data_IF_207645786529
#
_entry.id   IF_207645786529
#
_cell.length_a   1.000
_cell.length_b   1.000
_cell.length_c   1.000
_cell.angle_alpha   90.00
_cell.angle_beta   90.00
_cell.angle_gamma   90.00
#
_symmetry.space_group_name_H-M   'P 1'
#
loop_
_entity.id
_entity.type
_entity.pdbx_description
1 polymer ?
#
# COMPACT_ATOMS: atom_id res chain seq x y z
N UNK A 1 40.56 -10.23 47.64
CA UNK A 1 40.00 -11.80 47.75
C UNK A 1 38.75 -10.74 46.93
N UNK A 2 38.28 -11.30 46.07
CA UNK A 2 36.52 -11.50 45.48
C UNK A 2 35.80 -10.66 44.88
N UNK A 3 36.23 -9.95 43.86
CA UNK A 3 35.01 -9.82 42.95
C UNK A 3 33.36 -10.10 42.99
N UNK A 4 32.82 -9.42 42.49
CA UNK A 4 31.51 -9.43 41.31
C UNK A 4 30.54 -8.39 41.01
N UNK A 5 30.61 -7.58 40.38
CA UNK A 5 30.36 -7.72 39.09
C UNK A 5 28.50 -8.33 38.79
N UNK A 6 27.29 -7.70 38.19
CA UNK A 6 26.11 -7.67 38.29
C UNK A 6 25.90 -6.80 37.18
N UNK A 7 26.94 -5.70 35.83
CA UNK A 7 26.28 -5.29 34.65
C UNK A 7 25.59 -6.44 34.30
N UNK A 8 24.83 -6.51 34.06
CA UNK A 8 23.68 -7.75 32.92
C UNK A 8 22.28 -7.43 32.57
N UNK A 9 22.42 -7.23 31.13
CA UNK A 9 20.64 -7.41 30.79
C UNK A 9 20.02 -6.08 30.43
N UNK A 10 20.47 -5.16 29.86
CA UNK A 10 19.63 -4.66 28.71
C UNK A 10 19.87 -4.87 27.54
N UNK A 11 19.14 -5.92 26.43
CA UNK A 11 19.49 -6.32 25.02
C UNK A 11 18.76 -6.87 25.07
N UNK A 12 17.70 -6.84 24.77
CA UNK A 12 16.58 -8.10 24.15
C UNK A 12 15.27 -7.43 23.68
N UNK A 13 15.00 -6.01 23.88
CA UNK A 13 13.82 -5.53 23.14
C UNK A 13 14.17 -4.65 21.78
N UNK A 14 15.17 -5.02 21.27
CA UNK A 14 15.72 -4.14 19.89
C UNK A 14 15.49 -4.79 18.31
N UNK A 15 15.30 -5.97 18.63
CA UNK A 15 14.55 -6.55 17.81
C UNK A 15 13.63 -6.88 17.60
N UNK A 16 12.37 -7.07 18.27
CA UNK A 16 11.22 -7.07 18.09
C UNK A 16 10.77 -5.56 17.56
N UNK A 17 11.06 -4.04 17.99
CA UNK A 17 10.89 -2.93 17.53
C UNK A 17 11.33 -2.66 15.98
N UNK A 18 12.29 -3.40 15.29
CA UNK A 18 13.21 -3.23 13.78
C UNK A 18 11.84 -4.39 13.16
N UNK A 19 11.46 -5.74 13.40
CA UNK A 19 10.70 -6.84 13.09
C UNK A 19 9.17 -5.55 12.58
N UNK A 20 8.73 -5.24 13.91
CA UNK A 20 7.30 -4.56 13.61
C UNK A 20 7.55 -3.31 12.57
N UNK A 21 8.17 -2.37 13.00
CA UNK A 21 8.50 -1.63 11.75
C UNK A 21 8.74 -2.07 10.65
N UNK A 22 9.23 -2.88 10.36
CA UNK A 22 9.45 -3.30 8.91
C UNK A 22 7.95 -3.81 8.21
N UNK A 23 7.35 -4.90 9.74
CA UNK A 23 5.71 -5.15 8.85
C UNK A 23 5.50 -4.10 8.68
N UNK A 24 4.84 -2.64 9.30
CA UNK A 24 4.09 -1.90 9.27
C UNK A 24 4.67 -0.95 7.85
N UNK A 25 5.90 -0.95 7.92
CA UNK A 25 6.18 -0.13 6.28
C UNK A 25 5.57 -1.13 5.13
N UNK A 26 5.56 -2.21 5.31
CA UNK A 26 5.03 -3.34 4.29
C UNK A 26 3.89 -3.15 4.36
N UNK A 27 2.87 -2.97 5.31
CA UNK A 27 1.85 -2.79 4.96
C UNK A 27 1.28 -1.71 4.44
N UNK A 28 1.73 -0.47 5.27
CA UNK A 28 1.75 1.05 4.48
C UNK A 28 2.12 0.75 2.96
N UNK A 29 3.44 0.36 2.38
CA UNK A 29 3.87 -0.03 1.09
C UNK A 29 2.67 -0.31 0.29
N UNK A 30 2.20 -1.37 1.17
CA UNK A 30 1.33 -2.46 -0.28
C UNK A 30 -0.38 -1.71 -0.38
N UNK A 31 -0.52 -1.09 0.50
CA UNK A 31 -1.76 -0.08 0.60
C UNK A 31 -1.44 1.02 0.01
N UNK A 32 -0.43 1.79 -0.22
CA UNK A 32 -0.43 2.49 -1.19
C UNK A 32 -0.59 2.11 -2.30
N UNK A 33 0.02 0.96 -2.75
CA UNK A 33 -0.03 0.68 -4.45
C UNK A 33 -0.99 0.20 -4.45
N UNK A 34 -1.75 -0.50 -3.86
CA UNK A 34 -3.32 -0.67 -3.65
C UNK A 34 -4.10 0.05 -4.13
N UNK A 35 -3.90 1.34 -3.25
CA UNK A 35 -4.97 2.78 -3.36
C UNK A 35 -4.25 3.05 -4.81
N UNK A 36 -2.84 3.58 -5.65
CA UNK A 36 -2.88 4.16 -6.46
C UNK A 36 -3.63 3.02 -7.79
N UNK A 37 -3.39 1.52 -7.89
CA UNK A 37 -3.39 1.29 -8.90
C UNK A 37 -4.85 1.00 -9.10
N UNK A 38 -5.81 0.92 -8.33
CA UNK A 38 -7.29 0.88 -8.41
C UNK A 38 -7.58 2.26 -8.68
N UNK A 39 -7.37 3.60 -7.71
CA UNK A 39 -7.57 4.62 -8.37
C UNK A 39 -7.47 5.09 -9.83
N UNK A 40 -5.95 4.98 -10.04
CA UNK A 40 -5.90 4.61 -11.62
C UNK A 40 -6.65 4.43 -12.64
N UNK A 41 -7.34 2.74 -11.68
CA UNK A 41 -7.87 2.07 -13.03
C UNK A 41 -9.48 2.39 -13.23
N UNK A 42 -10.66 2.78 -11.68
CA UNK A 42 -11.47 3.62 -11.39
C UNK A 42 -11.13 4.65 -12.47
N UNK A 43 -10.23 6.08 -12.51
CA UNK A 43 -10.49 6.98 -13.04
C UNK A 43 -10.18 6.53 -14.37
N UNK A 44 -9.51 5.83 -15.40
CA UNK A 44 -9.26 5.41 -16.22
C UNK A 44 -10.67 5.39 -17.12
N UNK A 45 -11.76 4.51 -15.87
CA UNK A 45 -13.21 3.75 -16.59
C UNK A 45 -13.63 5.11 -16.63
N UNK A 46 -13.80 5.78 -15.24
CA UNK A 46 -15.41 6.92 -15.43
C UNK A 46 -14.44 8.05 -16.52
N UNK A 47 -13.63 8.00 -16.71
CA UNK A 47 -13.28 9.39 -17.66
C UNK A 47 -13.45 8.72 -19.08
N UNK A 48 -14.04 7.47 -19.37
CA UNK A 48 -13.87 6.48 -20.76
C UNK A 48 -12.19 6.57 -21.37
N UNK A 49 -11.70 6.50 -20.39
CA UNK A 49 -10.26 6.19 -21.81
C UNK A 49 -10.16 4.72 -21.72
N UNK A 50 -10.37 4.59 -20.67
CA UNK A 50 -10.39 2.48 -20.93
C UNK A 50 -11.08 1.75 -20.34
N UNK A 51 -12.02 0.69 -20.87
CA UNK A 51 -12.71 -0.46 -20.92
C UNK A 51 -12.44 -0.74 -19.14
N UNK A 52 -13.12 -1.45 -18.66
CA UNK A 52 -12.75 -1.71 -17.41
C UNK A 52 -12.26 -3.19 -16.85
N UNK A 53 -12.10 -3.86 -18.04
CA UNK A 53 -11.90 -5.60 -17.96
C UNK A 53 -10.03 -4.79 -17.97
N UNK A 54 -10.12 -4.11 -18.95
CA UNK A 54 -8.59 -3.69 -19.54
C UNK A 54 -7.98 -3.26 -18.05
N UNK A 55 -8.73 -1.69 -17.91
CA UNK A 55 -8.12 -1.17 -16.92
C UNK A 55 -7.82 -2.07 -15.38
N UNK A 56 -8.54 -3.01 -15.53
CA UNK A 56 -8.39 -3.90 -14.15
C UNK A 56 -7.12 -4.57 -14.54
N UNK A 57 -6.85 -5.35 -15.97
CA UNK A 57 -5.76 -6.32 -16.12
C UNK A 57 -4.32 -5.18 -16.33
N UNK A 58 -4.66 -4.08 -16.04
CA UNK A 58 -3.31 -3.44 -16.13
C UNK A 58 -2.60 -3.19 -14.54
N UNK A 59 -3.93 -2.79 -13.95
CA UNK A 59 -3.59 -2.11 -12.27
C UNK A 59 -3.57 -3.96 -11.76
N UNK A 60 -3.64 -4.91 -12.10
CA UNK A 60 -3.62 -6.13 -11.36
C UNK A 60 -2.26 -6.36 -11.88
N UNK A 61 -2.31 -6.35 -12.87
CA UNK A 61 -0.32 -6.82 -13.48
C UNK A 61 0.60 -5.64 -12.69
N UNK A 62 0.29 -4.31 -12.46
CA UNK A 62 1.34 -3.44 -11.88
C UNK A 62 1.43 -3.97 -10.90
N UNK A 63 0.53 -4.63 -10.23
CA UNK A 63 0.51 -4.84 -8.40
C UNK A 63 1.42 -6.05 -8.91
N UNK A 64 0.61 -6.97 -9.35
CA UNK A 64 1.70 -7.94 -9.07
C UNK A 64 3.75 -8.22 -9.27
N UNK A 65 3.60 -7.50 -10.78
CA UNK A 65 5.15 -6.54 -11.30
C UNK A 65 5.80 -5.81 -9.77
N UNK A 66 5.01 -5.66 -8.94
CA UNK A 66 5.67 -4.90 -7.41
C UNK A 66 5.85 -5.88 -6.42
N UNK A 67 5.15 -7.02 -6.72
CA UNK A 67 5.68 -8.33 -5.82
C UNK A 67 3.99 -8.35 -4.38
N UNK A 68 3.25 -7.17 -5.02
CA UNK A 68 1.67 -7.34 -4.34
C UNK A 68 1.00 -8.89 -4.64
N UNK A 69 0.32 -9.77 -3.88
CA UNK A 69 -0.53 -10.91 -4.00
C UNK A 69 -1.76 -10.85 -4.11
N UNK A 70 -2.43 -11.62 -4.58
CA UNK A 70 -4.26 -11.03 -4.93
C UNK A 70 -4.54 -11.14 -3.31
N UNK A 71 -3.65 -12.26 -2.76
CA UNK A 71 -4.31 -11.74 -1.27
C UNK A 71 -4.15 -10.72 -0.50
N UNK A 72 -2.79 -10.39 -0.50
CA UNK A 72 -2.69 -8.52 -0.14
C UNK A 72 -3.44 -7.81 -0.95
N UNK A 73 -3.78 -7.90 -1.98
CA UNK A 73 -5.14 -6.75 -2.71
C UNK A 73 -6.11 -6.98 -1.83
N UNK A 74 -6.38 -8.47 -1.76
CA UNK A 74 -8.18 -8.72 -0.83
C UNK A 74 -8.02 -8.20 0.51
N UNK A 75 -6.99 -8.14 1.35
CA UNK A 75 -6.45 -7.46 2.47
C UNK A 75 -7.17 -6.06 2.49
N UNK A 76 -6.40 -5.47 1.86
CA UNK A 76 -5.61 -4.20 1.88
C UNK A 76 -7.67 -3.97 1.00
N UNK A 77 -8.51 -4.20 0.16
CA UNK A 77 -9.67 -3.90 -0.34
C UNK A 77 -10.73 -4.12 0.77
N UNK A 78 -10.86 -4.66 1.19
CA UNK A 78 -11.13 -5.31 2.13
C UNK A 78 -11.36 -4.75 3.44
N UNK A 79 -10.37 -3.96 4.00
CA UNK A 79 -9.94 -2.68 5.36
C UNK A 79 -11.15 -2.06 5.48
N UNK A 80 -11.83 -1.68 6.27
CA UNK A 80 -13.03 -0.80 6.78
C UNK A 80 -12.50 0.45 6.53
N UNK A 81 -13.13 1.55 5.80
CA UNK A 81 -12.15 2.78 5.28
C UNK A 81 -11.76 2.87 3.81
N UNK A 82 -10.84 1.88 3.36
CA UNK A 82 -10.14 1.55 2.13
C UNK A 82 -11.20 2.54 0.82
N UNK A 83 -12.68 2.45 1.04
CA UNK A 83 -12.86 3.47 -0.18
C UNK A 83 -12.67 4.87 -0.42
N UNK A 84 -13.05 5.30 1.33
CA UNK A 84 -12.60 6.68 1.51
C UNK A 84 -11.51 7.03 1.37
N UNK A 85 -10.60 5.99 2.04
CA UNK A 85 -8.82 6.17 1.48
C UNK A 85 -8.60 6.42 -0.08
N UNK A 86 -9.78 5.77 -0.80
CA UNK A 86 -9.11 5.94 -2.59
C UNK A 86 -10.05 6.84 -2.85
N UNK A 87 -10.77 7.34 -2.41
CA UNK A 87 -11.44 8.74 -2.57
C UNK A 87 -11.13 9.48 -2.37
N UNK A 88 -10.07 10.06 -0.92
CA UNK A 88 -9.42 11.07 -0.62
C UNK A 88 -8.23 11.03 -1.71
N UNK A 89 -7.49 9.64 -1.86
CA UNK A 89 -6.37 9.75 -2.78
C UNK A 89 -6.91 10.79 -4.34
N UNK A 90 -8.17 10.10 -4.65
CA UNK A 90 -8.35 10.60 -6.19
C UNK A 90 -8.84 12.24 -5.66
N UNK A 91 -8.95 12.36 -4.84
CA UNK A 91 -9.56 14.44 -4.43
C UNK A 91 -8.60 15.33 -4.11
N UNK A 92 -7.22 14.48 -3.50
CA UNK A 92 -5.84 14.69 -3.48
C UNK A 92 -5.27 15.10 -4.54
N UNK A 93 -5.26 13.96 -5.53
CA UNK A 93 -4.69 13.85 -7.27
C UNK A 93 -5.77 15.20 -8.22
N UNK A 94 -6.88 16.21 -7.44
CA UNK A 94 -7.56 16.61 -8.23
C UNK A 94 -8.68 16.44 -9.12
N UNK A 95 -9.06 15.03 -8.71
CA UNK A 95 -9.88 14.17 -9.13
C UNK A 95 -9.25 13.67 -10.23
N UNK A 96 -10.42 12.50 -10.85
CA UNK A 96 -10.53 11.46 -12.04
C UNK A 96 -9.80 12.70 -13.01
N UNK A 97 -10.09 13.39 -13.81
CA UNK A 97 -9.43 14.16 -14.87
C UNK A 97 -7.57 14.19 -14.95
N UNK A 98 -7.61 15.13 -13.81
CA UNK A 98 -6.49 15.56 -13.40
C UNK A 98 -5.43 14.17 -13.32
N UNK A 99 -5.81 13.59 -12.37
CA UNK A 99 -5.07 11.96 -12.40
C UNK A 99 -4.77 11.27 -13.74
N UNK A 100 -5.74 10.96 -14.45
CA UNK A 100 -5.98 10.50 -15.85
C UNK A 100 -4.84 11.34 -16.60
N UNK A 101 -4.38 13.01 -16.74
CA UNK A 101 -4.09 13.79 -17.11
C UNK A 101 -2.32 13.21 -16.74
N UNK A 102 -1.86 12.96 -16.04
CA UNK A 102 -0.42 12.55 -15.23
C UNK A 102 -0.09 11.42 -15.54
N UNK A 103 -1.46 10.30 -16.08
CA UNK A 103 -1.00 9.29 -16.53
C UNK A 103 -0.39 9.30 -18.58
N UNK A 104 -0.50 10.30 -18.75
CA UNK A 104 0.00 10.46 -20.16
C UNK A 104 1.52 11.30 -20.05
#
# INVERSE_FOLDING_TARGET
>A
MVQRAATAALVALSVSSLIQQAVFAASERTTALVTIAEANARCLIETNQMKAVQAQDIANRFLTSKGVSDADREEVQSAPGYDDLMRRYIDEQGGCEDLVRQLR
#
